data_IF_787458957420
#
_entry.id   IF_787458957420
#
_cell.length_a   1.000
_cell.length_b   1.000
_cell.length_c   1.000
_cell.angle_alpha   90.00
_cell.angle_beta   90.00
_cell.angle_gamma   90.00
#
_symmetry.space_group_name_H-M   'P 1'
#
loop_
_entity.id
_entity.type
_entity.pdbx_description
1 polymer ?
#
# COMPACT_ATOMS: atom_id res chain seq x y z
N UNK A 1 -8.19 -5.40 -1.07
CA UNK A 1 -8.96 -4.44 -0.67
C UNK A 1 -8.99 -4.13 0.73
N UNK A 2 -8.34 -2.76 1.45
CA UNK A 2 -8.11 -2.68 2.84
C UNK A 2 -9.21 -2.49 3.74
N UNK A 3 -9.55 -2.84 4.70
CA UNK A 3 -10.83 -3.07 5.83
C UNK A 3 -10.43 -2.79 7.09
N UNK A 4 -11.64 -1.59 7.95
CA UNK A 4 -11.63 -1.22 8.88
C UNK A 4 -11.59 -2.61 10.16
N UNK A 5 -10.57 -2.96 10.87
CA UNK A 5 -10.25 -4.26 11.52
C UNK A 5 -11.65 -4.51 12.71
N UNK A 6 -12.57 -3.38 12.66
CA UNK A 6 -13.86 -3.27 13.15
C UNK A 6 -14.94 -4.02 12.56
N UNK A 7 -14.72 -3.48 11.25
CA UNK A 7 -15.79 -3.79 10.45
C UNK A 7 -16.49 -5.23 10.22
N UNK A 8 -17.76 -5.57 10.01
CA UNK A 8 -18.23 -7.44 10.22
C UNK A 8 -17.51 -7.92 9.60
N UNK A 9 -17.29 -9.59 9.95
CA UNK A 9 -16.43 -10.16 8.83
C UNK A 9 -17.75 -10.73 7.82
N UNK A 10 -19.14 -10.23 7.71
CA UNK A 10 -19.82 -10.54 6.72
C UNK A 10 -19.79 -9.75 5.67
N UNK A 11 -19.05 -8.67 5.94
CA UNK A 11 -19.43 -7.68 4.98
C UNK A 11 -17.95 -7.96 3.53
N UNK A 12 -16.90 -8.83 4.43
CA UNK A 12 -16.14 -9.70 3.10
C UNK A 12 -16.63 -10.58 2.19
N UNK A 13 -17.76 -11.33 2.69
CA UNK A 13 -18.22 -12.60 1.93
C UNK A 13 -18.55 -12.33 0.83
N UNK A 14 -18.00 -12.24 -0.44
CA UNK A 14 -17.86 -11.85 -1.87
C UNK A 14 -17.47 -13.62 -2.52
N UNK A 15 -18.26 -13.83 -3.35
CA UNK A 15 -18.40 -15.20 -3.96
C UNK A 15 -17.38 -14.56 -5.55
N UNK A 16 -17.85 -13.02 -6.33
CA UNK A 16 -17.23 -12.50 -6.94
C UNK A 16 -17.03 -11.18 -7.15
N UNK A 17 -16.15 -10.32 -7.50
CA UNK A 17 -14.64 -10.95 -8.14
C UNK A 17 -14.05 -11.50 -6.84
N UNK A 18 -13.14 -12.61 -6.76
CA UNK A 18 -12.27 -12.73 -5.66
C UNK A 18 -11.57 -11.50 -5.20
N UNK A 19 -11.66 -11.26 -3.98
CA UNK A 19 -11.47 -10.18 -3.23
C UNK A 19 -10.24 -10.87 -1.92
N UNK A 20 -9.11 -10.29 -2.39
CA UNK A 20 -8.17 -10.35 -1.08
C UNK A 20 -8.64 -9.26 -0.12
N UNK A 21 -9.14 -9.38 1.14
CA UNK A 21 -8.85 -8.39 1.87
C UNK A 21 -8.18 -8.45 2.90
N UNK A 22 -7.40 -6.71 3.68
CA UNK A 22 -6.60 -6.80 4.55
C UNK A 22 -7.25 -5.75 5.88
N UNK A 23 -6.90 -6.49 6.42
CA UNK A 23 -7.42 -5.64 7.83
C UNK A 23 -6.77 -4.92 8.54
N UNK A 24 -7.14 -3.50 8.54
CA UNK A 24 -6.37 -3.06 9.13
C UNK A 24 -6.86 -1.59 10.04
N UNK A 25 -6.25 -1.05 11.62
CA UNK A 25 -6.65 -0.25 12.35
C UNK A 25 -7.43 1.38 11.39
N UNK A 26 -8.22 1.37 11.92
CA UNK A 26 -9.01 2.74 11.02
C UNK A 26 -8.81 3.28 10.73
N UNK A 27 -7.99 4.19 11.52
CA UNK A 27 -6.85 5.31 11.29
C UNK A 27 -5.86 5.09 9.48
N UNK A 28 -5.62 3.97 9.57
CA UNK A 28 -4.33 3.63 8.91
C UNK A 28 -5.31 3.17 7.05
N UNK A 29 -6.63 3.19 7.19
CA UNK A 29 -7.56 2.78 6.17
C UNK A 29 -7.50 3.98 5.21
N UNK A 30 -7.64 5.28 5.75
CA UNK A 30 -7.41 6.68 5.39
C UNK A 30 -6.55 7.15 4.93
N UNK A 31 -4.98 5.90 5.18
CA UNK A 31 -3.96 6.99 5.10
C UNK A 31 -3.21 6.80 3.64
N UNK A 32 -3.14 7.78 3.36
CA UNK A 32 -2.08 7.83 1.89
C UNK A 32 -3.63 7.93 0.52
N UNK A 33 -5.09 7.48 1.24
CA UNK A 33 -5.82 6.89 0.23
C UNK A 33 -5.89 8.76 -0.92
N UNK A 34 -6.50 8.14 -1.89
CA UNK A 34 -6.65 9.18 -3.06
C UNK A 34 -7.99 8.76 -3.63
N UNK A 35 -8.27 9.47 -5.42
CA UNK A 35 -9.00 8.23 -6.10
C UNK A 35 -8.28 8.33 -7.66
N UNK A 36 -8.61 7.02 -8.06
CA UNK A 36 -8.36 6.76 -9.53
C UNK A 36 -9.63 6.36 -9.95
N UNK A 37 -9.16 6.33 -11.52
CA UNK A 37 -10.38 5.95 -12.11
C UNK A 37 -10.07 5.18 -12.92
N UNK A 38 -11.40 3.80 -13.00
CA UNK A 38 -11.85 2.38 -13.48
C UNK A 38 -12.73 2.54 -14.55
N UNK A 39 -12.52 2.45 -15.21
CA UNK A 39 -13.74 2.42 -16.52
C UNK A 39 -14.69 3.64 -16.40
N UNK A 40 -13.78 4.69 -16.31
CA UNK A 40 -14.99 5.93 -15.71
C UNK A 40 -15.35 6.15 -14.66
N UNK A 41 -15.40 4.91 -13.36
CA UNK A 41 -16.08 5.02 -12.27
C UNK A 41 -14.58 5.59 -11.23
N UNK A 42 -15.04 6.86 -10.26
CA UNK A 42 -13.93 6.92 -9.05
C UNK A 42 -14.02 5.64 -8.40
N UNK A 43 -12.85 5.57 -8.22
CA UNK A 43 -12.32 4.48 -7.34
C UNK A 43 -11.75 4.96 -5.87
N UNK A 44 -11.67 4.17 -5.20
CA UNK A 44 -10.71 5.02 -3.63
C UNK A 44 -9.56 3.85 -3.90
N UNK A 45 -8.34 4.35 -4.14
CA UNK A 45 -7.18 3.87 -3.87
C UNK A 45 -6.25 4.26 -3.15
N UNK A 46 -4.91 3.72 -3.06
CA UNK A 46 -3.50 4.06 -2.15
C UNK A 46 -3.16 4.39 -3.17
N UNK A 47 -2.33 5.73 -2.70
CA UNK A 47 -1.46 6.96 -3.67
C UNK A 47 -0.03 6.00 -3.57
N UNK A 48 1.29 6.06 -4.19
CA UNK A 48 2.39 5.40 -4.65
C UNK A 48 2.82 5.08 -3.34
N UNK A 49 3.60 6.33 -2.52
CA UNK A 49 4.20 6.36 -1.16
C UNK A 49 3.68 5.45 -0.55
N UNK A 50 2.26 5.30 0.09
CA UNK A 50 1.35 4.65 0.79
C UNK A 50 1.27 2.87 0.51
N UNK A 51 1.61 3.30 -1.13
CA UNK A 51 1.41 1.07 -1.49
C UNK A 51 2.63 1.25 -1.32
N UNK A 52 3.96 1.78 -1.73
CA UNK A 52 5.25 0.80 -1.46
C UNK A 52 5.47 0.62 -0.21
N UNK A 53 4.98 1.59 1.01
CA UNK A 53 5.16 1.10 2.21
C UNK A 53 4.22 -0.17 2.62
N UNK A 54 3.29 -0.45 2.00
CA UNK A 54 2.47 -1.74 1.93
C UNK A 54 3.23 -3.22 1.07
N UNK A 55 3.80 -2.73 0.05
CA UNK A 55 4.90 -3.76 -0.46
C UNK A 55 5.79 -4.22 0.63
N UNK A 56 6.84 -3.30 1.37
CA UNK A 56 7.51 -3.20 2.26
C UNK A 56 7.07 -4.02 3.33
N UNK A 57 6.17 -3.62 3.40
CA UNK A 57 5.51 -4.64 4.80
C UNK A 57 5.27 -6.03 4.48
N UNK A 58 4.91 -6.41 3.07
CA UNK A 58 4.51 -7.91 3.18
C UNK A 58 5.43 -8.23 1.86
N UNK A 59 6.60 -8.18 2.12
CA UNK A 59 7.88 -8.63 1.32
C UNK A 59 7.70 -9.73 1.54
N UNK A 60 7.65 -10.42 2.54
CA UNK A 60 7.65 -12.02 2.66
C UNK A 60 6.23 -12.98 2.36
N UNK A 61 5.29 -12.26 2.50
CA UNK A 61 4.36 -12.69 1.37
C UNK A 61 4.11 -12.12 -0.16
N UNK A 62 5.26 -12.01 -0.81
CA UNK A 62 4.75 -11.62 -2.17
C UNK A 62 5.64 -12.39 -2.69
N UNK A 63 5.70 -12.53 -4.08
CA UNK A 63 6.49 -13.33 -5.57
C UNK A 63 7.37 -11.58 -5.61
N UNK A 64 8.68 -12.84 -5.45
CA UNK A 64 10.30 -11.51 -5.05
C UNK A 64 10.04 -10.97 -6.43
N UNK A 65 9.68 -11.66 -7.79
CA UNK A 65 9.89 -10.59 -9.04
C UNK A 65 8.72 -9.59 -9.04
N UNK A 66 7.73 -9.98 -8.63
CA UNK A 66 7.00 -8.86 -8.82
C UNK A 66 7.19 -7.46 -7.38
N UNK A 67 8.25 -8.22 -6.03
CA UNK A 67 8.38 -7.01 -4.90
C UNK A 67 9.59 -6.59 -6.12
N UNK A 68 10.30 -6.61 -6.51
CA UNK A 68 11.53 -6.50 -7.32
C UNK A 68 11.15 -5.05 -8.18
N UNK A 69 10.29 -5.87 -9.12
CA UNK A 69 9.72 -4.71 -10.12
C UNK A 69 8.98 -3.59 -9.55
N UNK A 70 8.01 -3.74 -8.35
CA UNK A 70 7.64 -2.43 -7.49
C UNK A 70 8.70 -1.82 -7.12
N UNK A 71 9.62 -1.85 -6.07
CA UNK A 71 10.46 -1.36 -5.06
C UNK A 71 11.44 -0.08 -6.75
N UNK A 72 12.20 -1.16 -7.72
CA UNK A 72 12.34 -0.42 -8.79
C UNK A 72 11.47 0.38 -10.00
N UNK A 73 10.25 0.16 -9.64
CA UNK A 73 8.95 1.10 -10.46
C UNK A 73 8.29 2.67 -9.24
N UNK A 74 9.21 1.91 -8.23
CA UNK A 74 9.03 3.35 -7.19
C UNK A 74 10.53 3.96 -7.08
N UNK A 75 11.41 3.47 -7.44
CA UNK A 75 12.63 4.73 -7.31
C UNK A 75 12.87 4.88 -8.35
N UNK A 76 12.03 4.47 -9.50
CA UNK A 76 12.08 5.40 -11.02
C UNK A 76 11.21 6.42 -10.98
N UNK A 77 10.38 6.26 -10.32
CA UNK A 77 8.71 7.59 -10.23
C UNK A 77 9.06 8.84 -10.40
N UNK A 78 9.27 9.70 -10.81
CA UNK A 78 9.71 11.00 -11.10
C UNK A 78 8.50 11.81 -9.89
N UNK A 79 7.41 10.89 -9.35
CA UNK A 79 6.00 12.01 -8.96
C UNK A 79 6.20 11.26 -7.51
N UNK A 80 7.56 10.30 -7.08
CA UNK A 80 7.53 9.73 -5.56
C UNK A 80 7.67 11.03 -4.48
N UNK A 81 7.19 11.31 -3.65
CA UNK A 81 7.34 11.75 -2.33
C UNK A 81 7.47 11.27 -1.23
N UNK A 82 9.16 11.44 -1.05
CA UNK A 82 9.90 11.16 0.26
C UNK A 82 9.39 11.49 1.43
N UNK A 83 9.03 13.00 1.54
CA UNK A 83 8.29 13.32 2.76
C UNK A 83 6.93 12.28 3.20
N UNK A 84 6.08 12.05 2.11
CA UNK A 84 4.78 10.87 2.41
C UNK A 84 5.35 9.85 2.84
N UNK A 85 6.55 9.45 2.08
CA UNK A 85 6.94 8.13 2.22
C UNK A 85 7.10 7.65 3.69
N UNK A 86 8.04 8.77 4.16
CA UNK A 86 8.64 8.50 5.13
C UNK A 86 7.60 9.03 6.43
N UNK A 87 6.64 9.36 6.58
CA UNK A 87 5.06 9.96 7.56
C UNK A 87 4.66 8.38 7.42
N UNK A 88 4.19 7.93 5.98
CA UNK A 88 3.58 6.59 6.19
C UNK A 88 4.26 5.68 6.60
N UNK A 89 5.56 5.54 6.51
CA UNK A 89 6.45 4.39 6.71
C UNK A 89 6.62 4.00 8.31
N UNK A 90 6.57 5.38 8.66
CA UNK A 90 6.40 5.70 10.64
C UNK A 90 5.09 4.81 11.01
N UNK A 91 3.68 5.38 10.42
CA UNK A 91 2.72 4.85 10.90
C UNK A 91 2.60 3.77 10.94
N UNK A 92 2.85 2.88 9.53
CA UNK A 92 3.18 1.23 9.20
C UNK A 92 3.98 0.52 10.09
N UNK A 93 4.59 1.69 10.78
CA UNK A 93 6.01 0.68 11.21
C UNK A 93 7.21 0.03 10.41
N UNK A 94 6.86 0.98 9.23
CA UNK A 94 8.35 -0.15 7.92
C UNK A 94 9.45 0.99 7.55
N UNK A 95 9.41 2.13 8.84
CA UNK A 95 10.94 2.97 8.50
C UNK A 95 11.83 2.00 8.42
N UNK A 96 12.40 1.37 9.11
CA UNK A 96 13.35 0.32 9.09
C UNK A 96 14.04 -0.27 7.69
N UNK A 97 12.81 -0.55 7.12
CA UNK A 97 13.07 -1.49 5.61
C UNK A 97 12.96 -0.81 4.61
N UNK A 98 12.51 0.89 4.53
CA UNK A 98 12.43 2.01 3.48
C UNK A 98 13.75 2.28 3.78
N UNK A 99 14.35 2.19 4.60
CA UNK A 99 15.88 3.02 4.69
C UNK A 99 16.84 1.95 4.43
N UNK A 100 16.68 0.41 4.73
CA UNK A 100 17.75 -0.95 4.44
C UNK A 100 16.81 -0.67 2.74
N UNK A 101 16.19 -0.38 2.16
CA UNK A 101 15.69 -1.00 0.73
C UNK A 101 15.83 -0.03 -0.01
N UNK A 102 15.25 0.96 0.56
CA UNK A 102 15.06 2.79 -0.59
C UNK A 102 15.68 3.47 -0.18
N UNK A 103 16.64 3.46 0.94
CA UNK A 103 17.32 4.48 1.35
C UNK A 103 18.59 4.83 0.68
N UNK A 104 19.15 3.53 -0.04
CA UNK A 104 20.47 3.79 -0.99
C UNK A 104 20.03 4.85 -2.04
N UNK A 105 18.64 5.07 -2.46
CA UNK A 105 18.59 5.64 -3.83
C UNK A 105 17.42 7.04 -3.30
N UNK A 106 17.47 7.13 -2.21
CA UNK A 106 16.95 8.34 -1.58
C UNK A 106 17.74 9.57 -1.50
#
# INVERSE_FOLDING_TARGET
MTIDKNASRQRTKIDYPFIKAYRVEPALVTLGETTGKIDSIDVRIYDRDRTICDVLRNMNKMDKEIFNKAIQGYIKDPKKNIPNLMEYAKALRVQKRVRELIGVWL
#
